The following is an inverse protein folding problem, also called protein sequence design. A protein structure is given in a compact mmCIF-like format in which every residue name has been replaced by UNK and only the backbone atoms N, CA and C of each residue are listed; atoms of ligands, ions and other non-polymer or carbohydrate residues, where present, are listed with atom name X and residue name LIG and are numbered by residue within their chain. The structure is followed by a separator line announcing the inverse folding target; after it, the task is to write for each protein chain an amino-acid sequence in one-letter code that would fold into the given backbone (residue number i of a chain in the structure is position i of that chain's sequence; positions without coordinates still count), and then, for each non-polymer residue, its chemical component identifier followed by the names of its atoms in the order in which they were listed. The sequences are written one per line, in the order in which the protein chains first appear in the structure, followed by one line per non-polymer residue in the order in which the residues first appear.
data_IF_361921166234
#
_entry.id   IF_361921166234
#
_cell.length_a   1.000
_cell.length_b   1.000
_cell.length_c   1.000
_cell.angle_alpha   90.00
_cell.angle_beta   90.00
_cell.angle_gamma   90.00
#
_symmetry.space_group_name_H-M   'P 1'
#
loop_
_entity.id
_entity.type
_entity.pdbx_description
1 polymer ?
#
# COMPACT_ATOMS: atom_id res chain seq x y z
N UNK A 1 15.47 -12.03 -25.42
CA UNK A 1 14.36 -12.06 -24.90
C UNK A 1 15.13 -11.37 -23.56
N UNK A 2 14.79 -10.18 -23.87
CA UNK A 2 14.94 -9.66 -22.53
C UNK A 2 13.89 -9.58 -21.64
N UNK A 3 14.19 -10.38 -20.33
CA UNK A 3 13.38 -10.51 -19.33
C UNK A 3 13.13 -8.77 -18.69
N UNK A 4 11.98 -8.37 -19.47
CA UNK A 4 11.58 -7.30 -18.39
C UNK A 4 11.86 -7.40 -16.98
N UNK A 5 12.83 -6.84 -16.13
CA UNK A 5 12.86 -6.40 -14.66
C UNK A 5 11.31 -5.82 -14.19
N UNK A 6 10.29 -6.51 -13.58
CA UNK A 6 9.74 -6.02 -12.97
C UNK A 6 10.16 -5.14 -11.71
N UNK A 7 9.62 -3.69 -11.83
CA UNK A 7 9.93 -2.71 -10.74
C UNK A 7 9.11 -3.41 -9.48
N UNK A 8 9.93 -3.76 -8.19
CA UNK A 8 9.30 -3.92 -7.28
C UNK A 8 9.70 -2.64 -6.18
N UNK A 9 8.37 -1.95 -5.54
CA UNK A 9 8.51 -1.27 -4.15
C UNK A 9 8.68 -1.99 -3.16
N UNK A 10 9.26 -1.40 -2.05
CA UNK A 10 9.12 -1.31 -0.56
C UNK A 10 8.21 -0.27 0.19
N UNK A 11 8.56 -0.35 1.57
CA UNK A 11 8.11 0.65 2.43
C UNK A 11 9.25 2.22 2.34
N UNK A 12 10.43 1.53 2.32
CA UNK A 12 11.58 2.57 2.05
C UNK A 12 11.59 3.53 1.51
N UNK A 13 11.59 4.74 1.89
CA UNK A 13 11.04 5.69 0.95
C UNK A 13 11.94 6.90 2.19
N UNK A 14 12.48 7.98 0.81
CA UNK A 14 13.22 9.30 1.22
C UNK A 14 12.24 10.34 2.22
N UNK A 15 12.99 11.10 3.16
CA UNK A 15 12.30 11.99 4.06
C UNK A 15 10.93 13.21 2.64
N UNK A 16 12.30 13.37 1.84
CA UNK A 16 11.29 13.80 0.56
C UNK A 16 10.09 13.91 0.08
N UNK A 17 10.08 12.55 0.20
CA UNK A 17 8.83 11.72 -0.20
C UNK A 17 7.81 11.67 0.60
N UNK A 18 7.99 11.70 2.26
CA UNK A 18 7.13 11.77 3.04
C UNK A 18 6.59 13.25 3.09
N UNK A 19 7.38 14.72 2.96
CA UNK A 19 6.98 15.75 2.52
C UNK A 19 6.00 15.70 1.55
N UNK A 20 6.44 15.15 0.72
CA UNK A 20 5.05 15.59 -0.43
C UNK A 20 4.29 14.69 -0.12
N UNK A 21 4.08 13.81 0.72
CA UNK A 21 2.35 13.46 0.78
C UNK A 21 1.68 14.62 1.99
N UNK A 22 2.11 15.57 2.72
CA UNK A 22 1.56 16.60 3.05
C UNK A 22 1.40 17.69 2.50
N UNK A 23 2.24 17.94 1.24
CA UNK A 23 1.29 19.16 0.56
C UNK A 23 0.10 19.16 -0.15
N UNK A 24 -0.50 20.32 -0.42
CA UNK A 24 -1.87 20.45 -0.86
C UNK A 24 -1.67 19.58 -2.05
N UNK A 25 -2.60 19.04 -1.71
CA UNK A 25 -3.63 18.45 -3.19
C UNK A 25 -4.34 18.91 -4.30
N UNK A 26 -4.35 20.83 -3.76
CA UNK A 26 -5.05 21.57 -4.96
C UNK A 26 -4.52 22.87 -4.76
N UNK A 27 -3.90 23.42 -6.02
CA UNK A 27 -3.78 25.01 -5.94
C UNK A 27 -4.46 26.12 -5.61
N UNK A 28 -4.34 26.98 -5.30
CA UNK A 28 -5.36 28.39 -4.93
C UNK A 28 -6.34 28.28 -6.03
N UNK A 29 -5.55 28.16 -7.35
CA UNK A 29 -6.31 28.65 -8.56
C UNK A 29 -7.41 27.17 -8.83
N UNK A 30 -6.93 26.27 -8.47
CA UNK A 30 -8.39 25.19 -8.91
C UNK A 30 -8.87 24.89 -7.71
N UNK A 31 -9.07 25.53 -5.94
CA UNK A 31 -9.73 25.77 -5.19
C UNK A 31 -10.58 26.97 -5.80
N UNK A 32 -10.56 27.87 -6.35
CA UNK A 32 -11.15 29.10 -6.60
C UNK A 32 -12.85 28.69 -7.17
N UNK A 33 -12.90 27.71 -7.95
CA UNK A 33 -13.68 26.66 -8.86
C UNK A 33 -14.42 25.81 -7.64
N UNK A 34 -13.79 25.75 -6.55
CA UNK A 34 -15.02 24.45 -5.67
C UNK A 34 -16.04 25.16 -4.64
N UNK A 35 -16.83 24.23 -4.20
CA UNK A 35 -18.08 24.68 -3.73
C UNK A 35 -17.73 25.23 -2.03
N UNK A 36 -18.22 26.05 -1.59
CA UNK A 36 -17.75 26.28 0.08
C UNK A 36 -17.66 24.85 0.80
N UNK A 37 -18.28 23.93 0.56
CA UNK A 37 -18.43 22.37 1.43
C UNK A 37 -17.08 22.01 1.18
N UNK A 38 -16.57 21.72 -0.67
CA UNK A 38 -15.80 21.13 -0.68
C UNK A 38 -14.15 21.78 0.13
N UNK A 39 -14.20 22.91 0.09
CA UNK A 39 -13.43 24.05 0.38
C UNK A 39 -13.23 23.75 1.61
N UNK A 40 -14.20 23.40 2.90
CA UNK A 40 -14.19 23.09 4.05
C UNK A 40 -13.61 21.66 4.49
N UNK A 41 -14.07 20.58 3.74
CA UNK A 41 -13.12 19.40 3.69
C UNK A 41 -11.76 19.74 3.11
N UNK A 42 -11.38 20.25 2.09
CA UNK A 42 -9.53 20.57 2.13
C UNK A 42 -8.99 20.92 2.70
N UNK A 43 -10.07 22.22 3.91
CA UNK A 43 -8.59 23.02 4.49
C UNK A 43 -8.97 21.84 5.72
N UNK A 44 -9.91 21.41 6.42
CA UNK A 44 -9.65 20.30 7.59
C UNK A 44 -9.03 19.30 7.13
N UNK A 45 -8.62 18.80 6.12
CA UNK A 45 -7.90 17.74 5.86
C UNK A 45 -6.57 18.48 5.53
N UNK A 46 -6.00 19.22 5.26
CA UNK A 46 -4.99 20.09 4.92
C UNK A 46 -4.59 20.08 6.31
N UNK A 47 -4.92 20.83 7.78
CA UNK A 47 -5.02 21.10 8.40
C UNK A 47 -4.09 20.36 9.55
N UNK A 48 -5.19 18.91 9.15
CA UNK A 48 -5.28 17.43 9.95
C UNK A 48 -3.57 17.23 9.17
N UNK A 49 -3.29 16.88 7.83
CA UNK A 49 -1.65 16.53 7.55
C UNK A 49 -1.01 17.29 8.31
N UNK A 50 -0.83 18.76 8.04
CA UNK A 50 -0.11 19.66 8.77
C UNK A 50 -0.10 19.20 10.37
N UNK A 51 -0.45 18.99 11.43
CA UNK A 51 -0.52 18.63 12.29
C UNK A 51 -0.25 17.27 12.75
N UNK A 52 -0.06 16.28 11.64
CA UNK A 52 -0.07 15.00 12.26
C UNK A 52 0.57 14.53 10.63
N UNK A 53 2.01 14.95 10.56
CA UNK A 53 3.04 14.44 9.24
C UNK A 53 3.05 13.46 9.41
N UNK A 54 3.86 12.95 7.74
CA UNK A 54 3.66 11.22 7.33
C UNK A 54 4.88 11.02 8.05
N UNK A 55 5.06 10.27 8.68
CA UNK A 55 6.55 9.30 9.20
C UNK A 55 6.30 8.31 8.82
N UNK A 56 5.72 7.27 8.01
CA UNK A 56 5.91 6.01 7.35
C UNK A 56 5.05 6.18 6.09
N UNK A 57 5.28 5.01 5.09
CA UNK A 57 3.87 4.25 4.53
C UNK A 57 4.33 2.68 4.47
N UNK A 58 2.98 2.28 3.71
CA UNK A 58 2.49 0.64 4.10
C UNK A 58 2.32 0.61 2.47
N UNK A 59 2.52 0.08 1.77
CA UNK A 59 2.23 -0.44 0.01
C UNK A 59 1.70 -1.58 0.40
N UNK A 60 0.12 -1.77 -0.72
CA UNK A 60 -0.72 -2.36 -0.90
C UNK A 60 0.34 -3.37 -1.37
N UNK A 61 0.25 -4.72 -0.96
CA UNK A 61 0.66 -6.02 -1.70
C UNK A 61 -0.07 -6.29 -2.70
N UNK A 62 0.33 -7.15 -3.60
CA UNK A 62 -0.52 -8.41 -4.90
C UNK A 62 -0.13 -8.94 -5.45
N UNK A 63 -0.75 -9.68 -6.37
CA UNK A 63 0.14 -10.81 -7.01
C UNK A 63 1.17 -10.33 -7.40
N UNK A 64 2.25 -11.64 -7.79
CA UNK A 64 3.67 -10.55 -7.79
C UNK A 64 4.58 -10.42 -6.58
N UNK A 65 3.69 -9.98 -5.48
CA UNK A 65 4.51 -9.52 -4.58
C UNK A 65 5.18 -10.80 -3.74
N UNK A 66 6.44 -10.51 -3.58
CA UNK A 66 7.46 -11.62 -2.51
C UNK A 66 7.74 -11.70 -1.39
N UNK A 67 7.67 -12.20 -0.67
CA UNK A 67 8.10 -12.96 0.54
C UNK A 67 9.69 -12.81 0.96
N UNK A 68 10.11 -12.48 2.12
CA UNK A 68 11.26 -12.95 2.96
C UNK A 68 11.92 -14.55 2.47
N UNK A 69 11.49 -15.03 2.57
CA UNK A 69 11.89 -16.72 2.26
C UNK A 69 11.91 -16.65 0.96
N UNK A 70 11.29 -16.29 -0.30
CA UNK A 70 10.83 -16.41 -1.57
C UNK A 70 10.10 -17.01 -2.11
N UNK A 71 8.52 -16.58 -1.49
CA UNK A 71 7.33 -17.33 -1.61
C UNK A 71 7.13 -16.11 -2.45
N UNK A 72 6.16 -16.09 -3.38
CA UNK A 72 5.39 -15.08 -4.28
C UNK A 72 3.92 -15.30 -4.20
N UNK A 73 3.30 -14.01 -3.77
CA UNK A 73 1.55 -14.02 -3.83
C UNK A 73 1.46 -14.11 -5.32
N UNK A 74 0.24 -15.41 -5.87
CA UNK A 74 0.21 -15.68 -6.97
C UNK A 74 -0.88 -15.49 -7.32
N UNK A 75 -2.11 -15.30 -7.38
CA UNK A 75 -3.76 -15.67 -7.25
C UNK A 75 -4.58 -14.71 -6.50
N UNK A 76 -5.03 -13.69 -6.63
CA UNK A 76 -5.84 -13.19 -5.77
C UNK A 76 -7.32 -13.22 -6.22
N UNK A 77 -8.59 -13.21 -5.24
CA UNK A 77 -9.30 -13.22 -6.07
C UNK A 77 -10.51 -11.50 -5.98
N UNK A 78 -9.43 -10.86 -5.10
CA UNK A 78 -9.57 -9.18 -5.29
C UNK A 78 -10.11 -8.20 -6.29
N UNK A 79 -10.91 -7.63 -6.23
CA UNK A 79 -11.49 -7.04 -7.88
C UNK A 79 -10.98 -5.52 -7.81
N UNK A 80 -10.09 -5.26 -6.79
CA UNK A 80 -8.64 -4.31 -6.65
C UNK A 80 -7.91 -4.78 -8.05
N UNK A 81 -7.76 -3.81 -8.58
CA UNK A 81 -6.75 -4.01 -9.73
C UNK A 81 -5.97 -2.72 -9.94
N UNK A 82 -4.54 -3.46 -10.55
CA UNK A 82 -3.41 -1.84 -10.43
C UNK A 82 -3.15 -2.51 -11.94
N UNK A 83 -2.88 -1.42 -12.90
CA UNK A 83 -2.35 -1.64 -13.84
C UNK A 83 -0.59 -0.87 -13.63
N UNK A 84 0.51 -1.87 -13.74
CA UNK A 84 2.07 -2.01 -13.74
C UNK A 84 2.10 -1.07 -14.81
N UNK A 85 3.72 -0.96 -15.10
CA UNK A 85 4.17 -0.08 -15.72
C UNK A 85 4.90 -1.04 -17.38
N UNK A 86 4.67 -2.08 -17.53
CA UNK A 86 4.75 -3.06 -18.36
C UNK A 86 3.31 -2.87 -18.90
N UNK A 87 2.70 -2.49 -18.63
CA UNK A 87 0.50 -2.71 -19.26
C UNK A 87 0.27 -3.70 -18.57
N UNK A 88 1.01 -4.76 -17.86
CA UNK A 88 -0.10 -5.85 -17.36
C UNK A 88 -1.02 -5.33 -16.26
N UNK A 89 -1.83 -6.39 -15.61
CA UNK A 89 -2.58 -5.96 -14.49
C UNK A 89 -2.57 -7.38 -13.53
N UNK A 90 -2.11 -6.58 -12.32
CA UNK A 90 -2.48 -7.33 -10.79
C UNK A 90 -3.31 -6.71 -10.16
N UNK A 91 -3.69 -7.75 -9.31
CA UNK A 91 -4.66 -7.52 -7.99
C UNK A 91 -4.35 -7.86 -6.74
N UNK A 92 -4.73 -6.42 -5.77
CA UNK A 92 -4.73 -6.66 -4.28
C UNK A 92 -4.62 -7.94 -3.73
N UNK A 93 -3.51 -7.81 -2.67
CA UNK A 93 -3.49 -9.37 -1.87
C UNK A 93 -4.39 -9.45 -0.41
N UNK A 94 -4.73 -10.09 -0.47
CA UNK A 94 -6.14 -9.57 1.44
C UNK A 94 -5.27 -10.81 1.92
N UNK A 95 -5.59 -10.64 3.34
CA UNK A 95 -5.90 -12.07 4.33
C UNK A 95 -6.27 -13.23 4.11
N UNK A 96 -5.51 -14.25 3.85
CA UNK A 96 -6.22 -15.57 3.39
C UNK A 96 -5.50 -16.15 2.02
N UNK A 97 -4.86 -14.78 1.32
CA UNK A 97 -4.22 -15.14 -0.02
C UNK A 97 -3.08 -16.14 0.24
N UNK A 98 -2.83 -16.69 -0.62
CA UNK A 98 -1.31 -17.30 -0.47
C UNK A 98 -0.10 -16.77 -0.87
N UNK A 99 0.73 -17.07 -0.59
CA UNK A 99 2.58 -16.82 -0.76
C UNK A 99 2.82 -18.45 -1.46
N UNK A 100 3.57 -18.85 -2.53
CA UNK A 100 3.71 -20.16 -3.24
C UNK A 100 5.82 -19.84 -3.26
N UNK A 101 5.92 -20.88 -2.96
CA UNK A 101 6.86 -21.16 -2.65
C UNK A 101 7.71 -22.35 -3.61
N UNK A 102 8.73 -22.36 -3.73
CA UNK A 102 10.07 -22.95 -4.97
C UNK A 102 9.35 -24.27 -4.61
N UNK A 103 9.72 -25.29 -3.52
CA UNK A 103 9.31 -25.67 -3.34
C UNK A 103 8.02 -26.64 -3.18
N UNK A 104 6.98 -25.86 -3.55
CA UNK A 104 5.91 -26.05 -3.64
C UNK A 104 4.71 -26.04 -2.48
N UNK A 105 5.33 -25.47 -1.25
CA UNK A 105 4.59 -25.28 0.27
C UNK A 105 3.99 -23.27 -0.15
N UNK A 106 3.13 -23.97 0.59
CA UNK A 106 2.38 -22.64 0.79
C UNK A 106 2.08 -22.06 1.80
N UNK A 107 1.73 -20.66 2.08
CA UNK A 107 1.50 -20.42 3.41
C UNK A 107 0.57 -18.77 2.90
N UNK A 108 -0.72 -19.35 4.12
CA UNK A 108 -1.42 -17.72 4.50
C UNK A 108 -0.84 -16.56 4.37
N UNK A 109 -1.52 -15.44 3.85
CA UNK A 109 -1.24 -14.31 4.35
C UNK A 109 -2.07 -13.84 5.90
N UNK A 110 -1.91 -13.41 6.79
CA UNK A 110 -2.67 -13.95 8.34
C UNK A 110 -2.94 -12.22 8.94
N UNK A 111 -1.99 -11.07 8.64
CA UNK A 111 -1.71 -9.95 8.61
C UNK A 111 -1.93 -8.89 7.57
N UNK A 112 -2.52 -7.53 8.18
CA UNK A 112 -3.42 -6.95 6.81
C UNK A 112 -3.09 -5.69 7.01
N UNK A 113 -3.76 -4.39 6.26
CA UNK A 113 -4.25 -2.97 6.78
C UNK A 113 -5.47 -2.97 7.64
N UNK A 114 -6.25 -4.11 8.40
CA UNK A 114 -7.33 -4.14 9.07
C UNK A 114 -9.02 -3.97 8.47
N UNK A 115 -9.55 -4.53 9.47
CA UNK A 115 -11.15 -4.25 8.84
C UNK A 115 -11.39 -3.19 8.22
N UNK A 116 -11.44 -2.22 8.52
CA UNK A 116 -11.48 -0.62 8.07
C UNK A 116 -10.99 -0.25 6.60
N UNK A 117 -9.96 -1.28 6.77
CA UNK A 117 -9.37 -1.39 4.70
C UNK A 117 -9.36 -2.62 4.21
N UNK A 118 -10.82 -3.48 4.81
CA UNK A 118 -11.12 -4.68 3.70
C UNK A 118 -10.14 -6.07 4.31
N UNK A 119 -9.58 -5.31 5.08
CA UNK A 119 -8.16 -6.80 5.32
C UNK A 119 -7.21 -6.65 4.22
N UNK A 120 -7.25 -6.09 3.10
CA UNK A 120 -5.60 -5.77 2.29
C UNK A 120 -4.53 -6.12 2.70
N UNK A 121 -4.12 -6.65 2.17
CA UNK A 121 -2.48 -7.14 2.43
C UNK A 121 -1.24 -5.85 2.52
N UNK A 122 -0.47 -5.74 2.73
CA UNK A 122 0.60 -4.25 3.11
C UNK A 122 1.55 -5.41 2.78
N UNK A 123 2.66 -4.65 2.04
CA UNK A 123 4.52 -4.85 2.77
C UNK A 123 4.71 -4.80 3.88
N UNK A 124 5.02 -5.83 4.45
CA UNK A 124 4.90 -6.06 6.41
C UNK A 124 4.22 -7.11 6.35
N UNK A 125 2.77 -7.30 5.67
CA UNK A 125 2.02 -8.35 6.39
C UNK A 125 2.81 -9.95 6.81
N UNK A 126 2.44 -10.10 7.14
CA UNK A 126 2.90 -11.60 7.91
C UNK A 126 2.38 -12.91 7.26
N UNK A 127 2.70 -14.28 7.40
CA UNK A 127 2.05 -15.23 6.72
C UNK A 127 2.44 -16.08 8.05
N UNK A 128 1.04 -17.45 7.78
CA UNK A 128 1.19 -18.77 8.88
C UNK A 128 2.05 -19.39 8.92
N UNK A 129 3.33 -19.16 7.96
CA UNK A 129 4.89 -19.98 8.71
C UNK A 129 5.80 -18.83 9.24
N UNK A 130 5.28 -17.46 9.60
CA UNK A 130 6.21 -16.74 9.86
C UNK A 130 7.17 -16.00 8.83
N UNK A 131 6.51 -15.67 7.91
CA UNK A 131 7.28 -15.10 6.57
C UNK A 131 6.78 -13.94 6.59
N UNK A 132 7.25 -12.88 5.36
CA UNK A 132 6.73 -11.76 5.50
C UNK A 132 6.98 -11.07 4.13
N UNK A 133 5.86 -10.52 3.75
CA UNK A 133 5.47 -9.67 2.68
C UNK A 133 6.61 -8.75 2.35
N UNK A 134 7.80 -8.39 1.43
CA UNK A 134 8.83 -7.62 1.68
C UNK A 134 8.62 -6.31 0.24
N UNK A 135 7.96 -6.73 -0.64
CA UNK A 135 7.90 -5.85 -1.20
C UNK A 135 6.51 -5.88 -2.42
N UNK A 136 6.27 -5.35 -3.25
CA UNK A 136 5.40 -4.99 -4.70
C UNK A 136 5.57 -4.71 -5.79
N UNK A 137 4.87 -5.13 -7.06
CA UNK A 137 5.18 -4.77 -7.81
C UNK A 137 4.05 -3.54 -8.35
N UNK A 138 3.19 -3.15 -7.50
CA UNK A 138 2.50 -1.92 -7.79
C UNK A 138 2.92 -1.18 -7.12
N UNK A 139 3.10 0.32 -7.94
CA UNK A 139 3.80 1.32 -7.15
C UNK A 139 2.91 2.82 -6.71
N UNK A 140 1.50 2.38 -7.03
CA UNK A 140 0.41 3.70 -7.06
C UNK A 140 -0.33 3.93 -5.83
N UNK A 141 -0.56 2.44 -4.75
CA UNK A 141 -1.31 2.39 -3.63
C UNK A 141 -0.61 2.47 -2.40
N UNK A 142 -1.16 3.45 -1.65
CA UNK A 142 -0.07 3.36 0.27
C UNK A 142 -1.10 3.92 0.75
N UNK A 143 -0.57 2.80 2.29
CA UNK A 143 -1.15 4.01 3.57
C UNK A 143 -0.14 4.39 4.01
N UNK A 144 -0.56 5.93 4.73
CA UNK A 144 0.17 6.94 5.52
C UNK A 144 0.15 6.76 6.89
N UNK A 145 1.38 6.07 7.45
CA UNK A 145 1.27 6.46 9.14
C UNK A 145 1.74 7.66 9.36
N UNK A 146 0.82 8.45 10.17
CA UNK A 146 0.87 10.04 10.88
C UNK A 146 1.34 10.40 12.47
N UNK A 147 2.28 11.03 12.31
CA UNK A 147 2.62 11.40 13.77
C UNK A 147 1.56 11.67 14.73
N UNK A 148 1.48 11.00 15.91
CA UNK A 148 0.57 10.95 17.03
C UNK A 148 -0.63 10.03 16.55
N UNK A 149 -1.29 9.79 15.16
CA UNK A 149 -2.19 9.10 14.76
C UNK A 149 -2.09 7.61 15.41
N UNK A 150 -3.18 6.93 16.12
CA UNK A 150 -2.98 5.78 16.25
C UNK A 150 -3.58 4.56 15.02
N UNK A 151 -2.43 3.83 14.65
CA UNK A 151 -3.17 2.86 14.00
C UNK A 151 -4.28 2.18 14.59
N UNK A 152 -4.94 1.05 13.97
CA UNK A 152 -6.18 -0.12 14.22
C UNK A 152 -5.43 -1.28 14.88
N UNK A 153 -5.94 -1.55 15.93
CA UNK A 153 -5.05 -3.02 16.54
C UNK A 153 -5.00 -3.79 15.62
N UNK A 154 -5.77 -3.69 14.73
CA UNK A 154 -5.27 -5.06 13.52
C UNK A 154 -4.57 -4.92 12.20
N UNK A 155 -3.97 -3.69 12.64
CA UNK A 155 -3.41 -3.10 11.65
C UNK A 155 -1.87 -3.88 12.08
N UNK A 156 -1.16 -4.24 10.88
CA UNK A 156 -0.15 -5.30 10.61
C UNK A 156 0.41 -6.44 11.75
#
# INVERSE_FOLDING_TARGET
MSASQTLLYTNEVSTEFLIELDMPAFSEQQLSGFSEQALKIINERDAQNKAHPAIAIYRVAAEGSQTRNGGVIKKTTSQMAFKLADGSQVRAAHKGDCAVYADGTTAQIVTCAGEANSHIALVGSTLSNGDEIINTPQGSVLLIAREGVQKADDFL
#
